data_IF_183407836126
#
_entry.id   IF_183407836126
#
_cell.length_a   1.000
_cell.length_b   1.000
_cell.length_c   1.000
_cell.angle_alpha   90.00
_cell.angle_beta   90.00
_cell.angle_gamma   90.00
#
_symmetry.space_group_name_H-M   'P 1'
#
loop_
_entity.id
_entity.type
_entity.pdbx_description
1 polymer ?
#
# COMPACT_ATOMS: atom_id res chain seq x y z
N UNK A 1 -19.21 11.41 -8.61
CA UNK A 1 -17.32 12.02 -9.09
C UNK A 1 -16.53 11.59 -8.47
N UNK A 2 -16.51 10.62 -7.62
CA UNK A 2 -15.46 9.94 -6.56
C UNK A 2 -14.32 9.14 -6.71
N UNK A 3 -14.05 8.80 -8.49
CA UNK A 3 -12.98 7.68 -8.90
C UNK A 3 -12.05 8.33 -9.40
N UNK A 4 -12.02 9.74 -9.25
CA UNK A 4 -10.67 10.40 -9.74
C UNK A 4 -9.93 10.31 -8.63
N UNK A 5 -10.26 10.36 -7.04
CA UNK A 5 -9.76 10.93 -6.26
C UNK A 5 -8.26 10.13 -5.27
N UNK A 6 -8.25 8.95 -5.86
CA UNK A 6 -7.26 7.72 -5.46
C UNK A 6 -5.68 8.43 -6.71
N UNK A 7 -5.19 9.29 -6.14
CA UNK A 7 -3.94 9.64 -6.39
C UNK A 7 -3.21 8.80 -5.99
N UNK A 8 -2.52 8.01 -6.86
CA UNK A 8 -1.71 6.27 -6.63
C UNK A 8 -0.39 7.16 -5.41
N UNK A 9 0.14 8.23 -5.65
CA UNK A 9 1.42 8.91 -4.21
C UNK A 9 0.67 9.35 -3.08
N UNK A 10 -0.65 9.29 -3.06
CA UNK A 10 -0.88 9.42 -1.51
C UNK A 10 -0.97 8.38 -1.02
N UNK A 11 -1.02 6.76 -1.03
CA UNK A 11 -1.28 5.46 -0.85
C UNK A 11 0.07 5.18 0.04
N UNK A 12 1.16 5.42 -0.62
CA UNK A 12 2.57 5.33 -0.61
C UNK A 12 2.94 6.58 0.99
N UNK A 13 2.66 7.31 0.65
CA UNK A 13 2.84 8.59 2.05
C UNK A 13 1.56 7.83 3.52
N UNK A 14 0.75 7.20 2.72
CA UNK A 14 -0.13 7.24 4.23
C UNK A 14 0.31 5.96 4.41
N UNK A 15 0.67 4.90 3.89
CA UNK A 15 1.63 3.67 4.33
C UNK A 15 2.58 3.99 5.08
N UNK A 16 3.35 4.98 4.95
CA UNK A 16 4.42 5.16 5.56
C UNK A 16 4.08 6.29 6.99
N UNK A 17 3.44 6.92 6.85
CA UNK A 17 3.12 7.99 8.39
C UNK A 17 1.33 8.41 8.01
N UNK A 18 0.38 7.59 8.25
CA UNK A 18 -0.95 7.71 8.37
C UNK A 18 -1.33 8.98 9.09
N UNK A 19 -0.39 9.36 10.40
CA UNK A 19 -1.13 10.80 10.86
C UNK A 19 -0.34 11.81 10.10
N UNK A 20 1.09 11.79 9.40
CA UNK A 20 1.16 12.97 8.48
C UNK A 20 0.27 13.29 7.76
N UNK A 21 -0.47 12.15 7.12
CA UNK A 21 -1.49 12.06 6.09
C UNK A 21 -2.71 12.91 6.74
N UNK A 22 -3.20 12.19 7.46
CA UNK A 22 -4.53 12.19 8.09
C UNK A 22 -4.31 12.74 9.79
N UNK A 23 -4.00 13.57 10.36
CA UNK A 23 -3.73 14.06 11.81
C UNK A 23 -4.60 13.15 12.36
N UNK A 24 -4.74 12.63 13.78
CA UNK A 24 -5.81 11.97 15.13
C UNK A 24 -6.45 10.74 14.27
N UNK A 25 -5.56 10.13 12.64
CA UNK A 25 -6.08 8.87 12.36
C UNK A 25 -6.02 7.46 12.73
N UNK A 26 -6.69 6.45 13.39
CA UNK A 26 -6.41 5.35 14.02
C UNK A 26 -6.10 4.04 13.52
N UNK A 27 -5.41 4.62 12.18
CA UNK A 27 -4.33 3.61 11.71
C UNK A 27 -2.83 4.02 12.61
N UNK A 28 -2.39 2.60 12.37
CA UNK A 28 -1.30 2.99 13.40
C UNK A 28 0.06 2.72 12.04
N UNK A 29 0.86 3.46 12.21
CA UNK A 29 2.43 3.18 11.45
C UNK A 29 2.76 1.63 11.19
N UNK A 30 2.11 1.01 10.23
CA UNK A 30 2.58 -0.26 10.09
C UNK A 30 4.47 -0.37 9.76
N UNK A 31 4.87 0.14 9.28
CA UNK A 31 5.88 -0.22 8.87
C UNK A 31 7.13 1.02 9.78
N UNK A 32 7.27 0.60 10.84
CA UNK A 32 8.22 1.66 11.86
C UNK A 32 9.73 1.51 11.32
N UNK A 33 10.62 2.36 10.91
CA UNK A 33 12.43 2.11 10.29
C UNK A 33 11.82 1.01 8.83
N UNK A 34 10.73 1.24 8.25
CA UNK A 34 11.01 0.32 6.89
C UNK A 34 11.02 -0.72 7.23
N UNK A 35 10.58 -1.52 8.62
CA UNK A 35 10.73 -2.71 8.65
C UNK A 35 9.16 -3.40 8.83
N UNK A 36 8.98 -4.53 7.72
CA UNK A 36 7.37 -5.04 8.12
C UNK A 36 7.34 -6.07 9.09
N UNK A 37 6.18 -6.06 10.20
CA UNK A 37 5.75 -6.70 11.32
C UNK A 37 6.03 -8.28 9.94
N UNK A 38 5.64 -8.29 9.20
CA UNK A 38 5.68 -9.73 8.70
C UNK A 38 6.73 -9.94 7.91
N UNK A 39 7.36 -10.97 8.19
CA UNK A 39 8.70 -11.25 7.62
C UNK A 39 8.69 -12.10 6.76
N UNK A 40 8.08 -12.88 6.40
CA UNK A 40 7.71 -14.17 5.73
C UNK A 40 6.99 -13.70 4.32
N UNK A 41 5.83 -12.45 4.29
CA UNK A 41 5.37 -12.05 2.94
C UNK A 41 6.80 -10.77 2.54
N UNK A 42 7.01 -11.03 0.88
CA UNK A 42 7.82 -10.72 -0.02
C UNK A 42 9.24 -10.55 0.75
N UNK A 43 9.40 -11.64 1.55
CA UNK A 43 10.93 -11.76 2.21
C UNK A 43 11.14 -10.28 3.13
N UNK A 44 10.12 -9.74 4.06
CA UNK A 44 10.37 -9.07 4.98
C UNK A 44 10.33 -7.77 4.44
N UNK A 45 10.63 -7.23 2.92
CA UNK A 45 10.66 -6.06 2.67
C UNK A 45 9.41 -4.93 2.52
N UNK A 46 9.84 -4.41 3.52
CA UNK A 46 8.60 -3.00 3.80
C UNK A 46 8.51 -2.46 2.16
N UNK A 47 9.72 -2.17 1.31
CA UNK A 47 8.99 -1.46 0.42
C UNK A 47 8.37 -2.29 -0.48
N UNK A 48 8.41 -3.59 -0.96
CA UNK A 48 7.55 -4.65 -1.31
C UNK A 48 6.59 -4.71 -0.76
N UNK A 49 6.03 -4.72 0.54
CA UNK A 49 4.61 -4.81 0.74
C UNK A 49 4.25 -3.72 0.75
N UNK A 50 4.82 -2.63 0.89
CA UNK A 50 4.30 -1.47 0.74
C UNK A 50 3.70 -1.06 -0.59
N UNK A 51 4.33 -1.76 -1.94
CA UNK A 51 4.09 -1.69 -2.73
C UNK A 51 3.16 -2.64 -3.57
N UNK A 52 2.76 -3.85 -3.21
CA UNK A 52 1.61 -4.92 -2.82
C UNK A 52 0.57 -4.15 -2.14
N UNK A 53 0.73 -3.97 -1.04
CA UNK A 53 -0.61 -3.24 -0.86
C UNK A 53 -1.26 -2.24 -1.48
N UNK A 54 -0.12 -1.08 -1.79
CA UNK A 54 -0.71 -0.03 -3.21
C UNK A 54 -1.82 -0.51 -3.98
N UNK A 55 -0.76 -1.46 -4.85
CA UNK A 55 -1.55 -1.96 -6.02
C UNK A 55 -2.95 -2.73 -5.72
N UNK A 56 -3.01 -3.73 -4.82
CA UNK A 56 -3.96 -4.27 -4.27
C UNK A 56 -4.95 -3.56 -3.91
N UNK A 57 -4.84 -1.91 -3.12
CA UNK A 57 -5.70 -1.03 -3.33
C UNK A 57 -6.51 -0.41 -4.33
N UNK A 58 -5.35 0.09 -5.52
CA UNK A 58 -5.75 0.46 -6.51
C UNK A 58 -6.34 -0.49 -7.69
N UNK A 59 -6.31 -2.10 -7.68
CA UNK A 59 -7.08 -3.26 -8.11
C UNK A 59 -8.68 -3.05 -7.58
N UNK A 60 -8.83 -2.88 -5.90
CA UNK A 60 -9.92 -2.76 -5.33
C UNK A 60 -10.55 -1.53 -5.93
N UNK A 61 -10.56 -0.34 -5.87
CA UNK A 61 -10.75 0.68 -6.76
C UNK A 61 -11.19 1.01 -7.89
N UNK A 62 -10.80 -0.49 -8.77
CA UNK A 62 -11.81 -0.88 -10.57
C UNK A 62 -11.00 -1.15 -11.46
N UNK A 63 -10.02 -1.58 -10.95
CA UNK A 63 -9.61 -2.91 -12.03
C UNK A 63 -9.80 -4.80 -12.03
N UNK A 64 -10.81 -5.15 -12.86
CA UNK A 64 -10.37 -6.28 -13.24
C UNK A 64 -9.81 -6.88 -13.39
N UNK A 65 -9.16 -8.05 -12.56
CA UNK A 65 -7.90 -8.61 -12.77
C UNK A 65 -6.55 -8.31 -13.47
N UNK A 66 -5.32 -8.02 -12.47
CA UNK A 66 -4.17 -7.65 -12.64
C UNK A 66 -3.71 -9.25 -13.23
N UNK A 67 -3.94 -9.67 -14.29
CA UNK A 67 -3.32 -10.75 -14.54
C UNK A 67 -1.42 -10.82 -14.71
N UNK A 68 -1.55 -11.42 -13.44
CA UNK A 68 0.24 -11.72 -13.17
C UNK A 68 0.46 -12.69 -14.22
N UNK A 69 1.22 -12.33 -15.42
CA UNK A 69 1.24 -12.85 -16.24
C UNK A 69 2.39 -13.71 -15.49
N UNK A 70 2.45 -15.27 -15.27
CA UNK A 70 3.27 -15.60 -14.84
C UNK A 70 4.57 -15.55 -15.54
N UNK A 71 5.98 -15.37 -15.08
CA UNK A 71 7.09 -15.56 -15.70
C UNK A 71 7.53 -16.65 -16.44
N UNK A 72 7.86 -16.47 -17.48
CA UNK A 72 9.14 -17.80 -18.41
C UNK A 72 9.31 -18.34 -17.66
#
# INVERSE_FOLDING_TARGET
MARARLRPNWIEKWLRDPQAVAPGTRMPGYFPDMQSPDKEALGGDAALQMKALKYHVLSLAGKETLVVTGND
#
